data_IF_008032221064
#
_entry.id   IF_008032221064
#
_cell.length_a   1.000
_cell.length_b   1.000
_cell.length_c   1.000
_cell.angle_alpha   90.00
_cell.angle_beta   90.00
_cell.angle_gamma   90.00
#
_symmetry.space_group_name_H-M   'P 1'
#
loop_
_entity.id
_entity.type
_entity.pdbx_description
1 polymer ?
#
# COMPACT_ATOMS: atom_id res chain seq x y z
N UNK A 1 -41.36 35.28 16.62
CA UNK A 1 -39.76 36.69 15.91
C UNK A 1 -39.12 35.39 15.69
N UNK A 2 -38.74 34.91 14.23
CA UNK A 2 -37.33 33.72 14.43
C UNK A 2 -36.22 34.56 14.46
N UNK A 3 -35.45 33.92 15.30
CA UNK A 3 -33.62 34.25 15.76
C UNK A 3 -33.37 34.32 14.51
N UNK A 4 -32.18 35.33 14.24
CA UNK A 4 -31.20 35.26 13.12
C UNK A 4 -30.09 33.73 13.25
N UNK A 5 -30.21 33.18 14.47
CA UNK A 5 -29.87 31.79 14.31
C UNK A 5 -30.34 30.40 14.05
N UNK A 6 -31.74 30.49 13.75
CA UNK A 6 -32.74 29.72 12.86
C UNK A 6 -32.92 29.87 11.61
N UNK A 7 -33.22 31.35 10.78
CA UNK A 7 -32.63 31.19 9.69
C UNK A 7 -31.51 31.43 8.85
N UNK A 8 -30.25 31.07 10.09
CA UNK A 8 -28.95 30.63 9.59
C UNK A 8 -28.80 29.07 9.38
N UNK A 9 -29.63 28.31 10.02
CA UNK A 9 -29.98 27.12 10.40
C UNK A 9 -30.62 26.88 9.52
N UNK A 10 -31.70 27.39 8.85
CA UNK A 10 -32.41 26.95 7.25
C UNK A 10 -31.64 27.39 6.32
N UNK A 11 -30.83 28.31 6.37
CA UNK A 11 -29.89 28.60 4.66
C UNK A 11 -29.05 27.61 4.52
N UNK A 12 -28.45 26.96 6.40
CA UNK A 12 -27.39 25.81 6.17
C UNK A 12 -28.15 24.62 4.75
N UNK A 13 -29.31 24.12 5.27
CA UNK A 13 -30.09 23.66 4.94
C UNK A 13 -30.94 23.39 3.35
N UNK A 14 -31.12 24.38 3.15
CA UNK A 14 -32.31 24.98 1.73
C UNK A 14 -31.25 25.55 0.82
N UNK A 15 -30.09 26.02 1.16
CA UNK A 15 -29.18 26.49 0.38
C UNK A 15 -27.68 25.71 -0.25
N UNK A 16 -27.95 24.69 -0.78
CA UNK A 16 -26.47 23.52 -1.52
C UNK A 16 -26.06 25.07 -2.67
N UNK A 17 -25.08 26.01 -2.14
CA UNK A 17 -24.33 26.75 -2.75
C UNK A 17 -22.75 25.88 -3.17
N UNK A 18 -23.64 24.70 -3.91
CA UNK A 18 -22.21 24.11 -4.91
C UNK A 18 -21.64 25.19 -5.87
N UNK A 19 -20.57 25.32 -5.88
CA UNK A 19 -19.79 26.09 -7.20
C UNK A 19 -20.10 24.55 -8.43
N UNK A 20 -20.87 24.61 -8.75
CA UNK A 20 -21.25 23.91 -10.11
C UNK A 20 -20.43 24.27 -11.45
N UNK A 21 -19.50 23.28 -11.37
CA UNK A 21 -18.44 23.38 -12.00
C UNK A 21 -18.95 23.22 -13.84
N UNK A 22 -18.77 24.83 -14.36
CA UNK A 22 -19.31 25.02 -15.13
C UNK A 22 -18.73 24.11 -16.72
N UNK A 23 -17.64 23.76 -16.58
CA UNK A 23 -16.81 22.25 -17.23
C UNK A 23 -16.84 21.04 -16.78
N UNK A 24 -17.50 19.56 -16.61
CA UNK A 24 -16.57 18.80 -15.73
C UNK A 24 -15.25 18.91 -16.60
N UNK A 25 -14.36 19.18 -16.12
CA UNK A 25 -12.84 18.80 -16.68
C UNK A 25 -12.84 17.32 -16.50
N UNK A 26 -12.51 16.50 -17.01
CA UNK A 26 -11.60 15.19 -17.43
C UNK A 26 -10.81 14.95 -16.01
N UNK A 27 -11.57 14.20 -14.71
CA UNK A 27 -10.47 14.38 -13.60
C UNK A 27 -9.65 13.62 -13.56
N UNK A 28 -8.49 13.31 -14.34
CA UNK A 28 -7.38 12.87 -14.40
C UNK A 28 -7.13 12.26 -12.44
N UNK A 29 -7.45 11.10 -12.37
CA UNK A 29 -6.87 10.62 -10.90
C UNK A 29 -5.58 10.60 -10.28
N UNK A 30 -5.40 10.79 -9.62
CA UNK A 30 -3.63 11.03 -9.32
C UNK A 30 -3.54 9.31 -8.70
N UNK A 31 -2.36 8.82 -8.87
CA UNK A 31 -1.55 7.65 -8.48
C UNK A 31 -2.01 7.22 -7.07
N UNK A 32 -2.23 8.05 -5.81
CA UNK A 32 -2.75 7.87 -4.77
C UNK A 32 -3.73 7.45 -4.72
N UNK A 33 -4.45 8.21 -5.07
CA UNK A 33 -6.64 7.62 -5.60
C UNK A 33 -6.31 6.41 -6.90
N UNK A 34 -5.53 5.94 -7.57
CA UNK A 34 -5.65 4.80 -8.16
C UNK A 34 -5.52 3.73 -7.34
N UNK A 35 -3.87 3.77 -6.23
CA UNK A 35 -3.31 2.87 -5.28
C UNK A 35 -4.98 2.85 -3.93
N UNK A 36 -5.62 3.89 -4.09
CA UNK A 36 -6.46 3.51 -3.13
C UNK A 36 -8.09 3.07 -3.17
N UNK A 37 -8.01 2.92 -5.07
CA UNK A 37 -9.25 2.26 -5.82
C UNK A 37 -8.97 1.01 -5.91
N UNK A 38 -7.48 1.09 -6.04
CA UNK A 38 -6.94 -0.56 -5.93
C UNK A 38 -6.89 -1.45 -5.21
N UNK A 39 -6.62 -0.50 -3.98
CA UNK A 39 -6.66 -1.32 -2.69
C UNK A 39 -7.93 -1.63 -1.99
N UNK A 40 -9.61 -0.67 -2.45
CA UNK A 40 -10.28 -0.95 -2.05
C UNK A 40 -11.17 -2.38 -2.67
N UNK A 41 -10.47 -2.76 -4.30
CA UNK A 41 -10.73 -3.63 -5.20
C UNK A 41 -11.69 -2.55 -6.19
N UNK A 42 -11.82 -2.08 -6.19
CA UNK A 42 -12.65 -1.39 -7.02
C UNK A 42 -12.72 -1.77 -9.07
N UNK A 43 -11.68 -1.76 -9.09
CA UNK A 43 -11.16 -2.62 -10.35
C UNK A 43 -11.34 -4.08 -10.75
N UNK A 44 -11.59 -5.01 -9.23
CA UNK A 44 -12.27 -6.25 -9.14
C UNK A 44 -10.78 -7.12 -9.34
N UNK A 45 -10.48 -8.51 -9.57
CA UNK A 45 -9.31 -9.37 -8.99
C UNK A 45 -9.13 -10.03 -10.11
N UNK A 46 -9.81 -9.40 -11.51
CA UNK A 46 -9.62 -11.28 -12.95
C UNK A 46 -9.50 -9.45 -14.14
N UNK A 47 -7.95 -9.85 -14.66
CA UNK A 47 -7.64 -9.07 -15.69
C UNK A 47 -6.86 -9.80 -16.97
N UNK A 48 -7.01 -9.07 -17.92
CA UNK A 48 -5.83 -9.70 -19.00
C UNK A 48 -4.83 -8.49 -18.98
N UNK A 49 -3.82 -9.46 -19.25
CA UNK A 49 -2.43 -8.34 -19.43
C UNK A 49 -2.69 -7.63 -20.72
N UNK A 50 -1.67 -6.61 -21.11
CA UNK A 50 -1.23 -6.50 -22.23
C UNK A 50 -0.53 -7.05 -23.45
N UNK A 51 -0.48 -8.52 -22.34
CA UNK A 51 0.10 -9.98 -23.66
C UNK A 51 -0.73 -10.61 -23.60
N UNK A 52 -1.69 -10.68 -23.18
CA UNK A 52 -3.59 -11.87 -23.63
C UNK A 52 -3.33 -12.85 -22.28
N UNK A 53 -2.31 -12.89 -21.02
CA UNK A 53 -2.19 -13.11 -20.44
C UNK A 53 -3.44 -13.43 -19.04
N UNK A 54 -4.39 -14.60 -18.77
CA UNK A 54 -5.39 -14.42 -17.69
C UNK A 54 -4.26 -13.99 -16.41
N UNK A 55 -5.01 -12.89 -15.44
CA UNK A 55 -4.52 -12.79 -14.22
C UNK A 55 -5.08 -12.30 -13.32
N UNK A 56 -5.44 -13.57 -12.57
CA UNK A 56 -6.04 -13.05 -10.90
C UNK A 56 -5.34 -12.41 -9.69
N UNK A 57 -5.77 -11.66 -9.07
CA UNK A 57 -5.19 -11.17 -7.39
C UNK A 57 -5.79 -12.15 -6.66
N UNK A 58 -4.95 -12.77 -6.47
CA UNK A 58 -5.22 -13.73 -5.07
C UNK A 58 -5.14 -12.96 -3.64
N UNK A 59 -4.09 -12.18 -3.91
CA UNK A 59 -3.84 -11.05 -2.75
C UNK A 59 -3.30 -9.83 -3.06
N UNK A 60 -4.17 -8.91 -3.12
CA UNK A 60 -3.86 -7.62 -3.17
C UNK A 60 -2.72 -7.24 -2.71
N UNK A 61 -2.17 -7.23 -1.29
CA UNK A 61 -1.05 -7.07 -0.53
C UNK A 61 -1.17 -5.84 -0.07
N UNK A 62 -0.33 -5.54 0.90
CA UNK A 62 -0.34 -4.48 1.82
C UNK A 62 0.16 -3.08 1.26
N UNK A 63 -1.06 -2.58 1.13
CA UNK A 63 -0.42 -0.56 0.73
C UNK A 63 0.77 0.17 1.48
N UNK A 64 1.91 0.37 0.97
CA UNK A 64 3.20 0.96 1.08
C UNK A 64 2.94 2.19 0.82
N UNK A 65 2.95 3.09 1.69
CA UNK A 65 2.91 4.92 1.41
C UNK A 65 4.21 5.26 1.68
N UNK A 66 5.38 4.28 1.87
CA UNK A 66 6.63 4.55 1.86
C UNK A 66 8.03 4.33 0.44
N UNK A 67 8.69 4.32 0.28
CA UNK A 67 9.97 4.48 -0.80
C UNK A 67 9.70 2.52 -1.39
N UNK A 68 9.81 2.45 -2.78
CA UNK A 68 9.57 0.79 -3.27
C UNK A 68 8.63 0.60 -3.60
N UNK A 69 7.80 -0.45 -4.05
CA UNK A 69 6.63 -0.73 -4.96
C UNK A 69 5.09 -0.41 -3.70
N UNK A 70 4.25 -0.13 -4.30
CA UNK A 70 3.15 0.78 -4.16
C UNK A 70 2.07 -0.80 -3.24
N UNK A 71 2.94 -1.97 -3.52
CA UNK A 71 1.47 -2.77 -2.69
C UNK A 71 3.09 -4.07 -2.70
N UNK A 72 3.02 -4.78 -1.04
CA UNK A 72 3.96 -5.07 -0.53
C UNK A 72 3.16 -6.60 -0.49
N UNK A 73 3.57 -7.85 -0.39
CA UNK A 73 2.81 -9.08 0.16
C UNK A 73 1.76 -9.61 -0.96
N UNK A 74 1.93 -9.18 -2.08
CA UNK A 74 0.63 -9.41 -2.87
C UNK A 74 0.96 -10.95 -3.52
N UNK A 75 0.05 -11.59 -3.54
CA UNK A 75 -0.06 -12.86 -4.68
C UNK A 75 -1.21 -12.53 -5.41
N UNK A 76 -0.06 -13.06 -7.10
CA UNK A 76 -1.04 -13.49 -8.30
C UNK A 76 -1.18 -14.82 -9.07
N UNK A 77 -1.93 -14.95 -9.90
CA UNK A 77 -1.91 -16.29 -10.92
C UNK A 77 -2.18 -15.80 -12.01
N UNK A 78 -1.36 -16.21 -12.61
CA UNK A 78 -1.39 -16.16 -14.45
C UNK A 78 -1.84 -17.59 -15.03
N UNK A 79 -2.39 -17.16 -15.84
CA UNK A 79 -2.62 -18.56 -16.92
C UNK A 79 -3.32 -19.69 -16.00
N UNK A 80 -3.65 -19.53 -14.73
CA UNK A 80 -4.63 -20.76 -13.97
C UNK A 80 -3.43 -21.25 -12.87
N UNK A 81 -2.15 -21.03 -13.14
CA UNK A 81 -0.86 -21.73 -12.58
C UNK A 81 -1.27 -21.52 -10.67
N UNK A 82 0.19 -22.04 -10.54
CA UNK A 82 0.47 -21.60 -8.83
C UNK A 82 0.24 -20.47 -8.38
N UNK A 83 0.28 -19.91 -7.33
CA UNK A 83 0.35 -18.21 -6.86
C UNK A 83 1.48 -17.56 -6.94
N UNK A 84 2.19 -16.84 -7.75
CA UNK A 84 3.14 -16.05 -7.40
C UNK A 84 3.42 -14.77 -6.59
N UNK A 85 3.74 -15.00 -5.55
CA UNK A 85 3.97 -14.01 -4.48
C UNK A 85 4.88 -12.45 -4.98
N UNK A 86 4.53 -12.02 -4.69
CA UNK A 86 4.98 -10.40 -5.02
C UNK A 86 4.79 -8.92 -4.95
N UNK A 87 5.52 -7.82 -5.23
CA UNK A 87 4.51 -6.67 -4.99
C UNK A 87 4.11 -6.35 -6.40
N UNK A 88 3.14 -5.30 -6.33
CA UNK A 88 2.30 -4.58 -7.67
C UNK A 88 3.11 -2.95 -7.05
N UNK A 89 3.04 -2.88 -8.39
CA UNK A 89 3.65 -1.01 -8.67
C UNK A 89 2.42 -0.80 -9.49
N UNK A 90 1.60 1.01 -9.22
CA UNK A 90 0.38 1.23 -9.92
C UNK A 90 0.88 2.26 -10.59
N UNK A 91 0.92 2.54 -11.57
CA UNK A 91 1.39 3.83 -12.46
C UNK A 91 0.57 4.27 -13.15
N UNK A 92 0.54 5.72 -13.42
CA UNK A 92 -0.35 6.53 -14.56
C UNK A 92 -0.40 5.82 -15.60
N UNK A 93 0.93 5.91 -16.04
CA UNK A 93 0.92 5.48 -17.54
C UNK A 93 2.22 4.09 -17.51
N UNK A 94 1.98 3.21 -19.23
CA UNK A 94 2.25 2.52 -18.41
C UNK A 94 4.22 2.13 -19.37
N UNK A 95 4.47 3.99 -19.42
CA UNK A 95 6.07 3.83 -19.57
C UNK A 95 6.54 4.35 -18.31
N UNK A 96 5.72 4.74 -17.20
CA UNK A 96 6.17 5.20 -15.94
C UNK A 96 7.07 4.53 -15.57
N UNK A 97 7.11 3.21 -15.14
CA UNK A 97 8.05 2.14 -14.91
C UNK A 97 9.18 2.18 -15.44
N UNK A 98 9.62 2.57 -16.55
CA UNK A 98 11.25 3.36 -16.95
C UNK A 98 11.45 4.83 -16.52
N UNK A 99 10.55 5.59 -16.54
CA UNK A 99 10.68 7.13 -16.37
C UNK A 99 11.31 7.21 -14.89
N UNK A 100 10.42 6.48 -14.05
CA UNK A 100 10.70 5.92 -12.89
C UNK A 100 11.60 5.47 -12.35
N UNK A 101 12.13 4.79 -13.31
CA UNK A 101 13.64 4.12 -12.99
C UNK A 101 13.50 2.73 -12.38
N UNK A 102 12.27 1.96 -12.01
CA UNK A 102 12.35 0.92 -11.95
C UNK A 102 12.68 0.05 -11.84
N UNK A 103 13.17 -0.03 -13.30
CA UNK A 103 14.06 -1.17 -14.48
C UNK A 103 15.15 -1.74 -13.89
N UNK A 104 16.11 -0.34 -13.06
CA UNK A 104 17.19 -0.60 -12.56
C UNK A 104 17.19 -0.22 -10.87
N UNK A 105 15.88 -0.14 -9.96
CA UNK A 105 15.78 0.10 -8.90
C UNK A 105 15.76 -1.54 -8.02
N UNK A 106 16.31 -2.11 -7.33
CA UNK A 106 16.68 -2.89 -6.90
C UNK A 106 15.36 -3.50 -6.03
N UNK A 107 14.75 -2.22 -5.17
CA UNK A 107 13.17 -2.59 -4.48
C UNK A 107 12.63 -2.73 -5.66
N UNK A 108 12.14 -3.09 -6.69
CA UNK A 108 11.52 -3.56 -7.41
C UNK A 108 11.77 -4.72 -8.17
N UNK A 109 12.24 -5.33 -7.53
CA UNK A 109 12.90 -7.06 -8.58
C UNK A 109 11.85 -7.87 -8.10
N UNK A 110 11.29 -7.57 -6.68
CA UNK A 110 10.06 -8.35 -6.52
C UNK A 110 8.78 -8.24 -7.56
N UNK A 111 8.51 -7.15 -8.33
CA UNK A 111 7.20 -6.85 -8.65
C UNK A 111 6.79 -7.77 -9.60
N UNK A 112 5.33 -8.67 -9.53
CA UNK A 112 4.60 -9.27 -10.64
C UNK A 112 4.19 -8.99 -10.70
N UNK A 113 3.58 -7.67 -10.91
CA UNK A 113 2.39 -7.31 -11.82
C UNK A 113 2.85 -5.68 -11.80
N UNK A 114 2.62 -4.64 -12.98
CA UNK A 114 2.51 -3.74 -13.18
C UNK A 114 1.07 -3.27 -13.82
N UNK A 115 0.63 -1.82 -12.77
CA UNK A 115 -1.19 -1.75 -13.13
C UNK A 115 -0.77 -0.28 -13.23
N UNK A 116 -1.13 -0.25 -15.33
CA UNK A 116 -1.61 1.50 -15.51
C UNK A 116 -3.06 1.58 -15.85
N UNK A 117 -3.16 2.93 -16.40
CA UNK A 117 -4.24 3.89 -16.35
C UNK A 117 -4.04 3.69 -18.38
N UNK A 118 -3.48 4.47 -18.66
CA UNK A 118 -3.15 5.17 -19.89
C UNK A 118 -2.09 4.91 -20.47
N UNK A 119 -2.56 3.65 -21.84
CA UNK A 119 -1.25 3.39 -22.48
C UNK A 119 -0.56 4.45 -23.62
N UNK A 120 0.14 4.25 -23.76
CA UNK A 120 0.95 5.66 -24.56
C UNK A 120 0.97 4.79 -25.93
N UNK A 121 1.13 5.74 -26.87
CA UNK A 121 1.42 5.59 -28.82
C UNK A 121 2.09 4.07 -28.86
N UNK A 122 3.28 4.02 -28.05
CA UNK A 122 4.33 2.74 -27.94
C UNK A 122 4.31 1.90 -27.22
N UNK A 123 4.13 0.49 -27.61
CA UNK A 123 4.50 -0.63 -26.52
C UNK A 123 5.66 -0.26 -25.87
N UNK A 124 5.65 -0.12 -24.72
CA UNK A 124 6.38 -0.40 -23.33
C UNK A 124 6.03 -2.19 -22.52
N UNK A 125 7.80 -2.28 -22.37
CA UNK A 125 7.57 -3.74 -21.16
C UNK A 125 8.14 -3.52 -20.36
N UNK A 126 7.42 -3.70 -19.28
CA UNK A 126 7.64 -3.63 -17.49
C UNK A 126 8.58 -5.22 -17.64
N UNK A 127 10.40 -4.48 -17.42
CA UNK A 127 11.00 -5.42 -16.64
C UNK A 127 11.67 -4.77 -15.31
N UNK A 128 12.16 -6.28 -14.38
CA UNK A 128 13.07 -5.87 -13.25
C UNK A 128 14.60 -5.66 -13.36
N UNK A 129 15.44 -5.30 -12.66
CA UNK A 129 16.53 -5.28 -12.45
C UNK A 129 17.30 -6.54 -12.71
N UNK A 130 17.13 -7.61 -12.90
CA UNK A 130 17.34 -9.21 -13.53
C UNK A 130 16.74 -9.13 -15.11
N UNK A 131 16.08 -8.42 -15.90
CA UNK A 131 15.44 -8.44 -16.64
C UNK A 131 13.94 -9.59 -16.68
N UNK A 132 13.64 -9.85 -15.50
CA UNK A 132 12.43 -10.87 -15.52
C UNK A 132 11.40 -9.53 -15.91
N UNK A 133 10.70 -10.02 -16.68
CA UNK A 133 9.58 -9.72 -17.12
C UNK A 133 8.38 -9.71 -16.49
N UNK A 134 7.81 -8.54 -16.30
CA UNK A 134 6.75 -8.29 -15.67
C UNK A 134 5.12 -8.23 -16.38
N UNK A 135 4.12 -8.79 -15.90
CA UNK A 135 3.05 -8.64 -16.88
C UNK A 135 2.53 -7.39 -16.59
N UNK A 136 1.79 -6.25 -17.62
CA UNK A 136 1.36 -4.90 -17.59
C UNK A 136 -0.44 -5.10 -17.32
N UNK A 137 -0.83 -4.73 -16.18
CA UNK A 137 -2.88 -4.65 -16.74
C UNK A 137 -3.15 -2.96 -16.46
N UNK A 138 -4.03 -2.80 -17.79
CA UNK A 138 -4.52 -1.46 -18.05
C UNK A 138 -6.01 -1.92 -17.12
N UNK A 139 -5.85 -0.25 -16.77
CA UNK A 139 -7.24 -0.58 -15.88
C UNK A 139 -8.06 0.80 -16.25
N UNK A 140 -9.47 0.92 -16.24
CA UNK A 140 -10.24 2.27 -16.71
C UNK A 140 -10.95 2.68 -15.46
N UNK A 141 -10.11 4.08 -15.16
CA UNK A 141 -11.03 4.62 -13.85
C UNK A 141 -12.63 5.56 -14.38
N UNK A 142 -12.59 5.39 -15.34
CA UNK A 142 -14.03 5.76 -16.02
C UNK A 142 -15.04 4.71 -15.95
N UNK A 143 -14.77 3.16 -15.46
CA UNK A 143 -15.67 2.74 -15.26
C UNK A 143 -16.19 2.32 -13.54
N UNK A 144 -15.84 3.37 -12.56
CA UNK A 144 -15.68 3.36 -11.30
C UNK A 144 -16.04 4.92 -10.97
N UNK A 145 -17.59 5.13 -9.88
CA UNK A 145 -18.09 6.50 -9.66
C UNK A 145 -17.34 7.26 -9.51
N UNK A 146 -17.64 8.60 -9.56
CA UNK A 146 -16.97 9.80 -9.31
C UNK A 146 -16.68 9.69 -8.11
N UNK A 147 -18.10 9.80 -7.22
CA UNK A 147 -17.42 9.80 -5.71
C UNK A 147 -16.94 8.65 -4.83
N UNK A 148 -15.21 8.86 -4.81
CA UNK A 148 -14.74 7.90 -4.18
C UNK A 148 -14.35 8.85 -2.74
N UNK A 149 -14.51 8.31 -1.50
CA UNK A 149 -13.98 8.65 0.05
C UNK A 149 -12.83 7.92 0.33
N UNK A 150 -12.16 8.72 0.15
CA UNK A 150 -10.49 8.72 0.81
C UNK A 150 -10.40 8.06 2.23
N UNK A 151 -11.14 7.85 3.11
CA UNK A 151 -11.50 6.70 4.18
C UNK A 151 -11.35 5.41 4.14
N UNK A 152 -10.48 5.01 3.11
CA UNK A 152 -10.09 3.83 3.41
C UNK A 152 -9.42 3.21 4.48
N UNK A 153 -10.18 1.87 4.46
CA UNK A 153 -9.14 1.54 5.92
C UNK A 153 -7.88 1.15 5.23
N UNK A 154 -6.79 1.62 6.73
CA UNK A 154 -5.25 1.28 6.66
C UNK A 154 -5.26 -0.43 6.15
N UNK A 155 -5.78 -1.23 6.09
CA UNK A 155 -5.52 -2.24 6.01
C UNK A 155 -6.78 -3.36 5.49
N UNK A 156 -6.63 -4.16 4.56
CA UNK A 156 -7.33 -5.25 3.70
C UNK A 156 -7.53 -5.96 4.71
N UNK A 157 -8.48 -7.26 5.01
CA UNK A 157 -8.16 -7.96 6.08
C UNK A 157 -7.62 -9.12 5.78
N UNK A 158 -6.23 -9.46 5.58
CA UNK A 158 -5.37 -10.52 6.02
C UNK A 158 -5.70 -12.11 5.77
N UNK A 159 -4.72 -12.79 5.80
CA UNK A 159 -5.22 -14.17 5.97
C UNK A 159 -5.40 -14.65 7.61
N UNK A 160 -5.11 -13.75 8.37
CA UNK A 160 -5.50 -13.72 9.64
C UNK A 160 -6.77 -13.76 9.67
N UNK A 161 -7.66 -12.64 8.58
CA UNK A 161 -9.05 -12.37 9.35
C UNK A 161 -10.11 -13.95 9.83
N UNK A 162 -9.61 -15.15 8.17
CA UNK A 162 -10.62 -16.05 8.72
C UNK A 162 -10.52 -16.71 10.12
N UNK A 163 -8.99 -17.38 10.90
CA UNK A 163 -8.95 -17.64 11.95
C UNK A 163 -9.34 -16.71 13.00
N UNK A 164 -9.47 -15.70 12.60
CA UNK A 164 -9.55 -14.65 13.62
C UNK A 164 -10.70 -14.06 13.95
N UNK A 165 -11.53 -14.47 13.11
CA UNK A 165 -13.22 -14.05 12.45
C UNK A 165 -14.08 -14.66 14.05
N UNK A 166 -13.79 -16.24 14.33
CA UNK A 166 -14.98 -16.98 15.15
C UNK A 166 -14.03 -17.02 16.53
N UNK A 167 -12.59 -15.96 16.79
CA UNK A 167 -12.42 -16.56 18.33
C UNK A 167 -13.27 -15.70 18.91
N UNK A 168 -13.48 -16.03 19.99
CA UNK A 168 -14.19 -15.40 21.50
C UNK A 168 -12.96 -14.21 21.65
N UNK A 169 -13.50 -12.93 21.56
CA UNK A 169 -12.51 -11.83 22.16
C UNK A 169 -11.67 -12.05 23.30
N UNK A 170 -11.80 -12.97 23.89
CA UNK A 170 -11.26 -12.94 25.12
C UNK A 170 -9.68 -14.13 24.62
N UNK A 171 -10.19 -15.05 23.55
CA UNK A 171 -8.85 -15.83 22.80
C UNK A 171 -8.31 -14.95 21.85
N UNK A 172 -8.69 -13.67 21.48
CA UNK A 172 -7.95 -12.95 20.61
C UNK A 172 -7.24 -12.13 21.12
N UNK A 173 -7.39 -11.42 22.55
CA UNK A 173 -6.65 -10.79 23.27
C UNK A 173 -5.75 -11.65 23.76
N UNK A 174 -6.16 -12.32 24.43
CA UNK A 174 -4.70 -13.65 24.54
C UNK A 174 -3.53 -14.18 23.80
N UNK A 175 -3.99 -14.16 21.96
CA UNK A 175 -3.01 -14.53 21.37
C UNK A 175 -2.39 -13.01 21.03
N UNK A 176 -2.76 -11.76 21.04
CA UNK A 176 -2.98 -10.11 20.97
C UNK A 176 -1.28 -10.11 22.29
N UNK A 177 -1.82 -10.12 23.15
CA UNK A 177 -0.87 -10.71 24.74
C UNK A 177 0.64 -11.33 24.71
N UNK A 178 0.06 -12.76 24.00
CA UNK A 178 1.28 -13.86 23.60
C UNK A 178 1.92 -12.81 22.85
N UNK A 179 1.78 -12.77 21.87
CA UNK A 179 2.61 -12.31 20.62
C UNK A 179 3.32 -10.99 21.31
N UNK A 180 2.95 -9.72 21.92
CA UNK A 180 3.34 -8.59 22.45
C UNK A 180 4.17 -9.14 24.09
N UNK A 181 3.98 -10.48 24.45
CA UNK A 181 5.35 -10.60 25.28
C UNK A 181 5.97 -11.21 24.64
N UNK A 182 6.03 -12.08 23.35
CA UNK A 182 6.82 -12.59 22.53
C UNK A 182 7.68 -11.80 22.10
N UNK A 183 7.33 -10.75 21.48
CA UNK A 183 8.36 -9.46 20.82
C UNK A 183 8.91 -8.80 21.76
N UNK A 184 8.67 -8.70 23.17
CA UNK A 184 9.05 -8.21 23.88
C UNK A 184 10.37 -8.52 24.64
N UNK A 185 10.39 -9.49 25.08
CA UNK A 185 11.10 -10.76 25.06
C UNK A 185 12.32 -10.83 24.53
N UNK A 186 12.04 -10.94 23.13
CA UNK A 186 13.20 -11.07 21.67
C UNK A 186 13.65 -9.43 21.94
N UNK A 187 13.05 -8.24 22.22
CA UNK A 187 13.98 -7.01 22.19
C UNK A 187 14.87 -6.99 23.47
N UNK A 188 14.16 -7.22 24.47
CA UNK A 188 14.84 -7.84 26.07
C UNK A 188 16.05 -8.16 25.82
N UNK A 189 16.33 -9.39 25.16
CA UNK A 189 17.53 -10.63 24.66
C UNK A 189 18.11 -9.97 24.33
N UNK A 190 17.67 -9.09 22.88
CA UNK A 190 18.78 -8.65 22.05
C UNK A 190 19.24 -7.32 22.98
N UNK A 191 18.98 -6.66 23.62
CA UNK A 191 19.40 -5.46 24.25
C UNK A 191 20.64 -5.96 25.32
N UNK A 192 20.26 -7.33 26.22
CA UNK A 192 20.89 -8.16 27.03
C UNK A 192 22.30 -8.24 26.09
N UNK A 193 21.90 -8.61 24.89
CA UNK A 193 23.40 -9.82 24.80
C UNK A 193 24.77 -8.40 23.74
N UNK A 194 23.94 -7.01 23.87
CA UNK A 194 24.76 -5.85 23.50
C UNK A 194 25.08 -5.72 24.72
N UNK A 195 24.46 -5.53 25.96
CA UNK A 195 24.87 -4.52 27.30
C UNK A 195 26.16 -5.94 27.45
N UNK A 196 25.98 -7.14 27.38
CA UNK A 196 27.34 -8.37 27.61
C UNK A 196 28.50 -8.29 26.71
N UNK A 197 28.40 -7.26 25.54
CA UNK A 197 29.49 -7.44 24.19
C UNK A 197 29.84 -5.84 24.56
N UNK A 198 29.37 -5.20 24.82
CA UNK A 198 29.37 -3.45 24.70
C UNK A 198 29.46 -2.93 26.23
N UNK A 199 28.86 -3.56 27.10
CA UNK A 199 28.71 -2.42 28.57
C UNK A 199 27.23 -1.57 28.65
N UNK A 200 26.43 -0.71 30.02
CA UNK A 200 25.54 -0.44 29.36
C UNK A 200 25.20 0.35 29.13
N UNK A 201 26.20 1.45 29.21
CA UNK A 201 26.32 3.04 28.71
C UNK A 201 26.45 3.08 27.24
N UNK A 202 27.56 2.21 26.37
CA UNK A 202 27.45 2.00 24.92
C UNK A 202 25.74 1.62 24.06
N UNK A 203 25.33 0.56 24.94
CA UNK A 203 23.97 -0.17 24.25
C UNK A 203 22.67 0.98 24.89
N UNK A 204 23.11 1.64 25.74
CA UNK A 204 21.69 2.48 25.65
C UNK A 204 21.74 3.45 24.82
N UNK A 205 22.94 4.04 24.44
CA UNK A 205 23.50 4.88 23.43
C UNK A 205 23.10 4.89 22.03
N UNK A 206 23.38 3.62 21.55
CA UNK A 206 23.04 2.73 20.45
C UNK A 206 21.38 2.33 20.49
N UNK A 207 20.98 1.87 21.34
CA UNK A 207 19.48 1.88 21.60
C UNK A 207 18.55 3.41 21.44
N UNK A 208 18.59 4.38 22.26
CA UNK A 208 18.48 5.85 21.80
C UNK A 208 19.19 6.23 20.29
N UNK A 209 19.83 5.97 19.34
CA UNK A 209 20.55 6.72 18.08
C UNK A 209 19.41 5.74 17.66
N UNK A 210 19.20 4.54 17.33
CA UNK A 210 18.69 3.64 17.03
C UNK A 210 17.07 3.67 16.42
N UNK A 211 16.54 4.40 17.76
CA UNK A 211 15.63 5.24 17.87
C UNK A 211 14.91 6.27 17.19
N UNK A 212 15.89 7.03 17.23
CA UNK A 212 15.77 8.37 16.82
C UNK A 212 15.93 8.14 15.08
N UNK A 213 16.83 7.10 15.15
CA UNK A 213 16.82 7.13 13.39
C UNK A 213 15.44 6.45 12.64
N UNK A 214 14.40 6.33 13.53
CA UNK A 214 13.36 5.92 12.82
C UNK A 214 13.36 4.49 11.80
N UNK A 215 12.32 4.47 11.42
CA UNK A 215 13.00 3.11 10.57
C UNK A 215 13.81 3.38 9.34
N UNK A 216 13.99 4.53 8.48
CA UNK A 216 14.55 4.46 7.52
C UNK A 216 16.39 5.02 8.02
N UNK A 217 16.14 5.08 9.12
CA UNK A 217 17.96 5.71 9.74
C UNK A 217 18.40 5.03 10.74
N UNK A 218 17.72 3.91 11.12
CA UNK A 218 18.04 2.88 12.30
C UNK A 218 19.41 2.54 12.21
N UNK A 219 19.96 1.98 11.11
CA UNK A 219 21.44 1.51 10.87
C UNK A 219 22.41 2.76 11.23
N UNK A 220 21.85 3.69 9.78
CA UNK A 220 22.93 4.91 10.35
C UNK A 220 23.21 5.55 11.52
N UNK A 221 22.28 5.53 12.33
CA UNK A 221 22.89 6.17 13.59
C UNK A 221 22.84 5.16 14.54
N UNK A 222 22.81 4.03 14.44
CA UNK A 222 23.88 2.66 15.56
C UNK A 222 25.10 2.98 14.85
N UNK A 223 25.09 3.32 14.18
CA UNK A 223 27.01 3.62 13.45
C UNK A 223 27.51 4.76 14.03
N UNK A 224 27.17 5.71 14.25
CA UNK A 224 27.22 7.08 15.32
C UNK A 224 27.77 6.87 16.38
N UNK A 225 27.19 5.83 16.85
CA UNK A 225 27.68 5.39 18.63
C UNK A 225 28.57 4.13 18.84
#
# INVERSE_FOLDING_TARGET
MSTLAERYAQMRDTTRVHERALFTLPRIPSELELQARWFAGDFGKEFVSTNGDQIEIIQFGVWNREAGPDFRDAAIRINGDGPIPGCIEIDLLDRSWETHGHATNPAFEATVLHVFVERSDRAFFTRTQSNRSVPQVCVDPATLPEAFNPNIPLARPGRCQAPLKNLPEERVSSVLDAAAQFRLRQKANRIRNKIDAHGRDETLFQEIAAALGYKENKLPFTLLT
#
